data_IF_611417269621
#
_entry.id   IF_611417269621
#
_cell.length_a   1.000
_cell.length_b   1.000
_cell.length_c   1.000
_cell.angle_alpha   90.00
_cell.angle_beta   90.00
_cell.angle_gamma   90.00
#
_symmetry.space_group_name_H-M   'P 1'
#
loop_
_entity.id
_entity.type
_entity.pdbx_description
1 polymer ?
#
# COMPACT_ATOMS: atom_id res chain seq x y z
N UNK A 1 -13.57 -18.56 -35.01
CA UNK A 1 -12.73 -17.64 -33.76
C UNK A 1 -13.67 -17.99 -32.43
N UNK A 2 -12.37 -18.10 -31.82
CA UNK A 2 -12.82 -18.70 -30.43
C UNK A 2 -12.32 -18.07 -29.40
N UNK A 3 -13.54 -16.80 -29.17
CA UNK A 3 -12.71 -15.76 -28.43
C UNK A 3 -13.05 -15.72 -26.82
N UNK A 4 -12.55 -15.78 -26.32
CA UNK A 4 -12.75 -15.45 -24.36
C UNK A 4 -12.85 -16.64 -24.03
N UNK A 5 -12.31 -17.40 -23.90
CA UNK A 5 -13.12 -18.80 -23.03
C UNK A 5 -12.63 -18.34 -21.61
N UNK A 6 -11.06 -18.03 -21.27
CA UNK A 6 -10.47 -17.63 -20.11
C UNK A 6 -9.80 -16.65 -20.05
N UNK A 7 -9.25 -16.06 -19.02
CA UNK A 7 -8.81 -14.11 -18.98
C UNK A 7 -7.23 -14.48 -19.42
N UNK A 8 -6.92 -15.68 -18.51
CA UNK A 8 -5.14 -16.00 -18.14
C UNK A 8 -5.13 -17.32 -19.13
N UNK A 9 -5.05 -18.62 -18.47
CA UNK A 9 -4.85 -19.72 -18.92
C UNK A 9 -5.85 -21.06 -18.74
N UNK A 10 -5.89 -21.70 -20.19
CA UNK A 10 -7.00 -22.59 -20.08
C UNK A 10 -6.66 -23.82 -19.65
N UNK A 11 -7.06 -25.03 -19.08
CA UNK A 11 -6.41 -26.11 -19.30
C UNK A 11 -7.46 -27.12 -19.36
N UNK A 12 -7.72 -27.78 -20.13
CA UNK A 12 -8.43 -29.06 -20.42
C UNK A 12 -8.59 -30.10 -19.69
N UNK A 13 -10.17 -30.51 -19.05
CA UNK A 13 -10.25 -31.58 -18.24
C UNK A 13 -10.95 -32.66 -19.13
N UNK A 14 -11.03 -34.18 -18.37
CA UNK A 14 -12.05 -34.60 -19.08
C UNK A 14 -13.09 -33.87 -19.39
N UNK A 15 -13.94 -33.99 -20.04
CA UNK A 15 -15.48 -33.08 -20.89
C UNK A 15 -15.61 -31.91 -20.22
N UNK A 16 -14.52 -31.28 -20.18
CA UNK A 16 -14.53 -29.31 -19.62
C UNK A 16 -13.48 -29.09 -20.38
N UNK A 17 -13.05 -27.62 -19.21
CA UNK A 17 -12.23 -27.14 -19.24
C UNK A 17 -11.73 -26.34 -17.63
N UNK A 18 -10.72 -25.90 -17.13
CA UNK A 18 -10.78 -24.98 -16.38
C UNK A 18 -9.82 -23.75 -16.36
N UNK A 19 -10.10 -22.59 -16.40
CA UNK A 19 -9.46 -21.42 -16.59
C UNK A 19 -8.58 -21.56 -14.60
N UNK A 20 -7.04 -21.09 -15.22
CA UNK A 20 -5.88 -20.93 -14.31
C UNK A 20 -5.64 -19.24 -14.10
N UNK A 21 -6.03 -18.91 -13.09
CA UNK A 21 -5.02 -17.18 -12.73
C UNK A 21 -3.59 -17.49 -12.74
N UNK A 22 -2.45 -16.33 -12.63
CA UNK A 22 -1.83 -16.37 -12.13
C UNK A 22 -1.10 -15.94 -10.42
N UNK A 23 -0.51 -16.46 -9.87
CA UNK A 23 0.11 -16.22 -8.72
C UNK A 23 -0.29 -14.59 -8.48
N UNK A 24 -0.91 -14.04 -6.70
CA UNK A 24 -1.76 -12.94 -6.95
C UNK A 24 -2.90 -12.78 -7.21
N UNK A 25 -3.66 -13.72 -7.76
CA UNK A 25 -4.76 -13.63 -8.13
C UNK A 25 -5.96 -14.67 -7.98
N UNK A 26 -7.14 -14.45 -7.55
CA UNK A 26 -8.02 -15.53 -7.67
C UNK A 26 -9.48 -15.52 -8.86
N UNK A 27 -9.87 -16.69 -9.11
CA UNK A 27 -10.82 -17.33 -10.24
C UNK A 27 -12.20 -16.45 -9.69
N UNK A 28 -12.61 -15.44 -10.53
CA UNK A 28 -13.88 -14.62 -10.52
C UNK A 28 -14.56 -15.05 -11.35
N UNK A 29 -16.05 -15.44 -11.50
CA UNK A 29 -17.24 -16.18 -12.21
C UNK A 29 -16.71 -17.24 -13.05
N UNK A 30 -15.54 -17.86 -12.65
CA UNK A 30 -15.10 -18.96 -13.22
C UNK A 30 -14.13 -18.91 -14.84
N UNK A 31 -13.84 -17.59 -15.04
CA UNK A 31 -12.98 -17.30 -15.93
C UNK A 31 -12.35 -15.71 -16.25
N UNK A 32 -12.75 -15.09 -15.40
CA UNK A 32 -11.70 -13.77 -15.07
C UNK A 32 -10.92 -14.21 -13.25
N UNK A 33 -9.50 -12.95 -13.86
CA UNK A 33 -8.62 -13.35 -12.56
C UNK A 33 -8.85 -11.72 -11.55
N UNK A 34 -9.41 -11.99 -10.75
CA UNK A 34 -9.63 -11.20 -9.66
C UNK A 34 -8.03 -11.00 -8.84
N UNK A 35 -7.55 -9.51 -8.76
CA UNK A 35 -6.20 -9.07 -7.90
C UNK A 35 -6.85 -9.69 -6.43
N UNK A 36 -5.81 -10.61 -5.64
CA UNK A 36 -6.06 -10.71 -4.33
C UNK A 36 -5.43 -9.78 -3.47
N UNK A 37 -6.11 -9.21 -2.75
CA UNK A 37 -6.11 -7.98 -1.69
C UNK A 37 -5.29 -8.40 -0.57
N UNK A 38 -4.22 -8.48 -0.38
CA UNK A 38 -3.27 -8.95 0.62
C UNK A 38 -3.20 -8.70 1.39
N UNK A 39 -3.22 -7.21 1.59
CA UNK A 39 -3.25 -6.17 2.70
C UNK A 39 -4.89 -6.19 3.41
N UNK A 40 -5.88 -6.43 2.79
CA UNK A 40 -7.72 -6.74 3.23
C UNK A 40 -7.74 -7.97 3.81
N UNK A 41 -6.88 -8.92 3.34
CA UNK A 41 -7.33 -10.55 3.19
C UNK A 41 -6.19 -10.91 4.53
N UNK A 42 -5.15 -10.13 4.92
CA UNK A 42 -4.09 -10.19 5.74
C UNK A 42 -3.21 -11.82 5.65
N UNK A 43 -3.30 -11.69 4.33
CA UNK A 43 -2.25 -12.82 4.29
C UNK A 43 -0.45 -12.51 3.93
N UNK A 44 -0.28 -11.07 3.70
CA UNK A 44 0.86 -10.27 3.46
C UNK A 44 1.63 -10.95 4.76
N UNK A 45 3.00 -10.40 4.14
CA UNK A 45 3.57 -10.69 5.78
C UNK A 45 4.59 -8.96 5.82
N UNK A 46 4.17 -8.10 5.68
CA UNK A 46 4.81 -6.82 6.11
C UNK A 46 4.75 -6.98 7.81
N UNK A 47 6.05 -6.14 8.55
CA UNK A 47 6.12 -6.31 9.43
C UNK A 47 5.04 -5.39 10.71
N UNK A 48 4.84 -5.26 12.00
CA UNK A 48 3.39 -4.99 12.92
C UNK A 48 3.92 -3.42 12.29
N UNK A 49 4.98 -2.76 12.05
CA UNK A 49 4.98 -1.40 12.10
C UNK A 49 5.00 -0.66 10.44
N UNK A 50 5.00 -1.84 9.40
CA UNK A 50 5.11 -1.30 7.72
C UNK A 50 3.90 -1.11 7.65
N UNK A 51 3.26 -0.49 6.54
CA UNK A 51 2.15 -0.16 5.69
C UNK A 51 2.55 -1.36 4.82
N UNK A 52 0.92 -2.08 4.60
CA UNK A 52 0.78 -2.76 3.37
C UNK A 52 -0.14 -1.77 2.55
N UNK A 53 0.33 -2.20 1.05
CA UNK A 53 -0.16 -1.03 0.05
C UNK A 53 0.19 -2.63 -1.18
N UNK A 54 -1.49 -2.79 -1.39
CA UNK A 54 -2.03 -3.38 -2.09
C UNK A 54 -1.92 -3.07 -3.58
N UNK A 55 -1.05 -4.28 -4.77
CA UNK A 55 -0.68 -3.55 -5.80
C UNK A 55 -1.19 -5.17 -6.41
N UNK A 56 -1.53 -4.42 -7.76
CA UNK A 56 -2.12 -5.77 -9.04
C UNK A 56 -0.69 -6.76 -9.30
N UNK A 57 -1.34 -7.82 -8.39
CA UNK A 57 -0.40 -8.99 -8.77
C UNK A 57 0.32 -9.24 -7.24
N UNK A 58 0.37 -8.80 -6.72
CA UNK A 58 1.52 -8.52 -5.23
C UNK A 58 1.18 -7.67 -3.99
N UNK A 59 1.78 -7.57 -3.43
CA UNK A 59 1.58 -6.72 -2.42
C UNK A 59 2.76 -6.05 -2.12
N UNK A 60 3.14 -4.64 -1.57
CA UNK A 60 4.29 -4.39 -0.93
C UNK A 60 4.46 -3.71 0.62
N UNK A 61 5.27 -3.83 1.40
CA UNK A 61 5.65 -3.64 2.60
C UNK A 61 6.27 -2.03 2.81
N UNK A 62 6.04 -1.02 3.08
CA UNK A 62 6.44 0.42 3.25
C UNK A 62 6.65 0.53 4.84
N UNK A 63 7.87 0.40 5.13
CA UNK A 63 8.37 0.98 6.29
C UNK A 63 8.38 2.77 6.46
N UNK A 64 7.77 3.06 7.35
CA UNK A 64 7.24 4.18 7.94
C UNK A 64 8.95 4.99 8.72
N UNK A 65 9.11 6.09 7.80
CA UNK A 65 10.28 6.49 8.03
C UNK A 65 10.19 8.67 8.08
N UNK A 66 9.79 8.38 9.97
CA UNK A 66 9.45 9.76 9.20
C UNK A 66 11.00 11.04 9.11
N UNK A 67 10.84 12.10 8.77
CA UNK A 67 11.56 12.83 8.20
C UNK A 67 12.23 14.16 9.61
N UNK A 68 13.10 14.14 10.18
CA UNK A 68 14.19 14.75 10.85
C UNK A 68 13.12 16.13 11.61
N UNK A 69 12.55 16.24 12.53
CA UNK A 69 11.35 16.93 13.27
C UNK A 69 9.92 16.13 13.47
N UNK A 70 9.84 15.46 12.58
CA UNK A 70 8.50 14.60 13.01
C UNK A 70 8.45 13.27 13.42
N UNK A 71 7.42 12.97 14.02
CA UNK A 71 6.90 11.53 15.10
C UNK A 71 5.92 10.38 14.58
N UNK A 72 6.22 9.72 14.23
CA UNK A 72 5.24 8.55 14.08
C UNK A 72 4.29 8.34 15.10
N UNK A 73 3.25 8.66 14.39
CA UNK A 73 1.75 8.68 14.94
C UNK A 73 0.62 7.57 14.25
N UNK A 74 -0.39 7.23 15.23
CA UNK A 74 -1.10 5.92 14.72
C UNK A 74 -1.40 6.22 13.58
N UNK A 75 -1.87 5.39 13.03
CA UNK A 75 -2.66 5.05 11.51
C UNK A 75 -0.99 4.75 10.43
N UNK A 76 0.03 5.20 11.01
CA UNK A 76 1.83 5.42 10.46
C UNK A 76 1.85 6.12 9.61
N UNK A 77 1.43 7.53 10.04
CA UNK A 77 1.53 8.85 9.88
C UNK A 77 2.54 9.20 10.15
N UNK A 78 3.21 10.14 10.28
CA UNK A 78 3.89 11.23 10.61
C UNK A 78 3.05 12.86 10.98
N UNK A 79 3.42 13.01 12.08
CA UNK A 79 3.20 14.18 12.92
C UNK A 79 4.51 15.36 13.29
N UNK A 80 4.43 16.67 13.19
CA UNK A 80 5.05 17.43 13.82
C UNK A 80 5.39 16.96 15.26
N UNK A 81 6.89 17.14 15.76
CA UNK A 81 7.27 16.80 16.92
C UNK A 81 7.67 17.88 17.41
N UNK A 82 6.76 18.23 18.63
CA UNK A 82 6.66 19.44 19.18
C UNK A 82 8.00 19.46 20.42
N UNK A 83 8.39 18.41 21.00
CA UNK A 83 9.50 18.61 21.11
C UNK A 83 10.72 18.78 20.51
N UNK A 84 11.36 18.47 19.46
CA UNK A 84 11.84 18.96 18.25
C UNK A 84 12.11 20.32 18.03
N UNK A 85 11.04 20.44 17.70
CA UNK A 85 10.86 22.40 17.55
C UNK A 85 10.87 23.22 18.19
N UNK A 86 11.07 22.91 19.60
CA UNK A 86 11.27 23.14 21.01
C UNK A 86 12.85 24.04 21.25
N UNK A 87 13.34 22.56 20.26
CA UNK A 87 14.53 22.33 20.69
C UNK A 87 15.30 23.38 19.34
N UNK A 88 14.82 23.63 17.85
CA UNK A 88 15.10 23.73 17.14
C UNK A 88 14.17 25.07 16.48
N UNK A 89 14.16 26.25 17.47
CA UNK A 89 13.00 27.42 17.29
C UNK A 89 13.74 28.34 16.15
N UNK A 90 15.18 28.11 15.99
CA UNK A 90 15.85 29.05 14.94
C UNK A 90 16.23 28.26 13.24
N UNK A 91 15.73 27.12 13.49
CA UNK A 91 15.33 26.99 11.82
C UNK A 91 14.82 26.92 11.31
N UNK A 92 14.78 28.94 10.25
CA UNK A 92 13.90 28.80 9.85
C UNK A 92 13.44 27.97 8.20
N UNK A 93 13.90 27.01 7.89
CA UNK A 93 13.34 25.80 6.99
C UNK A 93 12.19 25.79 7.09
N UNK A 94 11.72 26.45 6.98
CA UNK A 94 9.65 25.98 7.29
C UNK A 94 9.00 24.97 7.77
N UNK A 95 9.51 23.97 8.87
CA UNK A 95 9.46 23.35 8.90
C UNK A 95 8.34 22.80 10.42
N UNK A 96 8.66 24.00 11.10
CA UNK A 96 8.81 24.05 12.43
C UNK A 96 7.64 25.55 12.83
N UNK A 97 7.22 26.41 12.17
CA UNK A 97 6.16 27.43 12.09
C UNK A 97 4.62 27.44 12.29
N UNK A 98 4.15 27.66 13.72
CA UNK A 98 2.82 27.89 14.20
C UNK A 98 2.06 28.62 12.57
N UNK A 99 2.56 29.24 11.90
CA UNK A 99 1.74 30.03 10.83
C UNK A 99 1.02 29.15 10.01
N UNK A 100 -0.18 28.62 10.84
CA UNK A 100 -1.36 27.87 9.70
C UNK A 100 -0.94 27.74 8.39
N UNK A 101 -0.57 26.45 7.77
CA UNK A 101 -0.96 26.31 6.33
C UNK A 101 -2.27 25.78 5.77
N UNK A 102 -3.20 26.62 5.37
CA UNK A 102 -4.20 25.92 4.46
C UNK A 102 -4.01 24.09 4.57
N UNK A 103 -4.49 23.20 4.85
CA UNK A 103 -4.72 21.87 4.48
C UNK A 103 -3.49 21.35 3.72
N UNK A 104 -2.26 21.37 4.95
CA UNK A 104 -1.45 19.79 4.55
C UNK A 104 -1.71 18.81 5.73
N UNK A 105 -2.41 17.84 4.35
CA UNK A 105 -2.67 16.86 4.31
C UNK A 105 -1.08 15.72 4.10
N UNK A 106 0.08 16.23 5.18
CA UNK A 106 1.14 15.62 5.05
C UNK A 106 0.98 14.20 5.33
N UNK A 107 0.37 12.92 4.34
CA UNK A 107 0.29 11.49 4.07
C UNK A 107 1.63 11.48 3.75
N UNK A 108 2.73 11.88 4.04
CA UNK A 108 4.17 11.42 3.78
C UNK A 108 4.65 9.68 4.03
N UNK A 109 3.90 9.04 3.82
CA UNK A 109 4.71 7.96 3.37
C UNK A 109 5.66 8.18 2.06
N UNK A 110 7.04 7.88 2.86
CA UNK A 110 8.10 7.89 1.13
C UNK A 110 7.92 6.62 0.90
N UNK A 111 6.68 6.18 0.36
CA UNK A 111 6.38 5.30 -0.79
C UNK A 111 8.03 5.78 -1.93
N UNK A 112 8.70 4.72 -1.90
CA UNK A 112 9.51 4.69 -3.22
C UNK A 112 8.88 4.47 -4.60
#
# INVERSE_FOLDING_TARGET
MIDNLCQYHCVNTLGSYKCICPSGFTIERGRQCQDIDECQVGTHNCLVNDVCVNLHGDFRCYSVQCHQGYEKVANNRCHLSTQWCSEHQNDTNLRCTNDKPMKYVYSFISIP
#
